data_IF_396895438023
#
_entry.id   IF_396895438023
#
_cell.length_a   1.000
_cell.length_b   1.000
_cell.length_c   1.000
_cell.angle_alpha   90.00
_cell.angle_beta   90.00
_cell.angle_gamma   90.00
#
_symmetry.space_group_name_H-M   'P 1'
#
loop_
_entity.id
_entity.type
_entity.pdbx_description
1 polymer ?
#
# COMPACT_ATOMS: atom_id res chain seq x y z
N UNK A 1 5.88 21.61 -34.24
CA UNK A 1 5.30 20.56 -33.43
C UNK A 1 5.13 21.29 -32.49
N UNK A 2 3.67 21.87 -31.93
CA UNK A 2 3.25 22.23 -30.59
C UNK A 2 3.30 20.71 -29.54
N UNK A 3 3.92 20.57 -28.91
CA UNK A 3 3.89 19.81 -27.63
C UNK A 3 2.82 20.34 -26.51
N UNK A 4 1.43 20.80 -27.38
CA UNK A 4 0.36 21.29 -26.13
C UNK A 4 0.07 19.88 -25.06
N UNK A 5 1.10 20.02 -24.32
CA UNK A 5 0.73 19.89 -22.58
C UNK A 5 -1.03 19.78 -22.50
N UNK A 6 -1.60 19.01 -22.89
CA UNK A 6 -2.98 18.59 -22.84
C UNK A 6 -2.68 18.09 -20.96
N UNK A 7 -2.94 19.25 -20.28
CA UNK A 7 -3.60 18.58 -18.96
C UNK A 7 -4.68 17.76 -19.19
N UNK A 8 -4.51 16.64 -19.21
CA UNK A 8 -5.50 15.46 -19.51
C UNK A 8 -6.38 15.76 -17.96
N UNK A 9 -7.44 16.56 -18.65
CA UNK A 9 -8.45 16.31 -17.17
C UNK A 9 -8.96 15.14 -16.96
N UNK A 10 -7.98 14.57 -15.89
CA UNK A 10 -7.99 13.53 -15.71
C UNK A 10 -9.01 13.05 -14.55
N UNK A 11 -10.04 12.41 -14.68
CA UNK A 11 -11.23 11.75 -14.31
C UNK A 11 -10.56 11.44 -13.82
N UNK A 12 -11.11 10.94 -12.07
CA UNK A 12 -10.71 10.26 -11.28
C UNK A 12 -10.97 8.29 -11.93
N UNK A 13 -9.95 8.11 -11.55
CA UNK A 13 -10.56 6.47 -12.63
C UNK A 13 -11.43 5.68 -11.28
N UNK A 14 -12.24 4.80 -11.95
CA UNK A 14 -13.38 4.07 -11.52
C UNK A 14 -12.47 2.93 -10.97
N UNK A 15 -13.19 2.13 -9.78
CA UNK A 15 -12.84 1.42 -9.24
C UNK A 15 -12.37 -0.27 -10.19
N UNK A 16 -13.05 -0.31 -11.21
CA UNK A 16 -12.79 -1.55 -12.35
C UNK A 16 -11.38 -1.33 -12.77
N UNK A 17 -10.67 0.30 -12.97
CA UNK A 17 -9.36 0.40 -14.00
C UNK A 17 -8.44 0.35 -12.63
N UNK A 18 -8.63 0.45 -11.77
CA UNK A 18 -7.67 0.40 -10.58
C UNK A 18 -7.42 -0.55 -10.13
N UNK A 19 -8.46 -2.01 -10.02
CA UNK A 19 -7.98 -3.24 -10.14
C UNK A 19 -7.74 -3.74 -10.88
N UNK A 20 -7.67 -3.54 -12.18
CA UNK A 20 -7.35 -3.90 -13.50
C UNK A 20 -5.67 -3.99 -13.71
N UNK A 21 -5.53 -2.44 -13.07
CA UNK A 21 -4.05 -1.80 -13.12
C UNK A 21 -3.49 -2.24 -12.15
N UNK A 22 -4.43 -2.46 -10.92
CA UNK A 22 -3.40 -2.98 -9.52
C UNK A 22 -3.60 -4.61 -9.26
N UNK A 23 -3.79 -5.37 -10.38
CA UNK A 23 -4.49 -6.73 -10.28
C UNK A 23 -4.01 -7.24 -8.73
N UNK A 24 -4.39 -7.99 -8.43
CA UNK A 24 -4.06 -8.51 -6.66
C UNK A 24 -2.67 -8.99 -6.90
N UNK A 25 -1.89 -9.81 -8.29
CA UNK A 25 -0.36 -10.20 -8.74
C UNK A 25 0.53 -9.45 -8.58
N UNK A 26 0.14 -7.93 -9.37
CA UNK A 26 0.81 -7.14 -9.28
C UNK A 26 1.03 -5.88 -8.29
N UNK A 27 -0.03 -6.46 -6.99
CA UNK A 27 0.03 -5.39 -5.91
C UNK A 27 1.38 -6.36 -4.71
N UNK A 28 1.03 -7.98 -5.28
CA UNK A 28 1.93 -8.80 -4.33
C UNK A 28 3.28 -8.82 -4.84
N UNK A 29 3.67 -8.10 -6.29
CA UNK A 29 5.15 -8.46 -6.92
C UNK A 29 5.39 -6.94 -6.27
N UNK A 30 4.38 -6.29 -6.49
CA UNK A 30 4.86 -4.60 -5.70
C UNK A 30 5.62 -5.03 -4.10
N UNK A 31 4.86 -5.64 -3.50
CA UNK A 31 4.94 -5.69 -1.70
C UNK A 31 6.00 -6.67 -1.72
N UNK A 32 6.40 -7.31 -2.50
CA UNK A 32 7.43 -8.31 -2.46
C UNK A 32 8.76 -7.92 -2.69
N UNK A 33 8.99 -6.86 -3.76
CA UNK A 33 10.07 -6.05 -3.71
C UNK A 33 10.67 -4.94 -2.36
N UNK A 34 9.41 -4.78 -1.73
CA UNK A 34 9.89 -3.78 -0.19
C UNK A 34 9.74 -4.04 1.09
N UNK A 35 8.95 -5.43 0.80
CA UNK A 35 9.15 -6.63 1.82
C UNK A 35 9.87 -7.72 1.89
N UNK A 36 10.77 -7.43 1.67
CA UNK A 36 11.70 -8.76 0.70
C UNK A 36 12.53 -9.16 2.31
N UNK A 37 12.13 -8.01 3.40
CA UNK A 37 12.77 -8.75 4.77
C UNK A 37 11.96 -9.18 5.73
N UNK A 38 10.54 -9.49 5.35
CA UNK A 38 9.64 -9.54 5.81
C UNK A 38 9.21 -11.53 6.30
N UNK A 39 8.95 -12.06 7.15
CA UNK A 39 8.33 -13.52 7.26
C UNK A 39 6.99 -13.24 6.63
N UNK A 40 7.04 -13.45 4.76
CA UNK A 40 5.85 -13.76 4.15
C UNK A 40 4.78 -15.11 3.94
N UNK A 41 5.36 -15.90 5.12
CA UNK A 41 4.50 -17.00 5.19
C UNK A 41 3.63 -16.66 6.58
N UNK A 42 4.31 -15.69 7.62
CA UNK A 42 3.23 -14.97 8.46
C UNK A 42 2.48 -13.98 7.85
N UNK A 43 2.56 -13.19 7.21
CA UNK A 43 1.93 -12.11 6.19
C UNK A 43 0.64 -13.17 5.49
N UNK A 44 1.24 -14.28 4.96
CA UNK A 44 -0.05 -14.97 4.18
C UNK A 44 -0.76 -16.15 5.19
N UNK A 45 -0.53 -16.51 6.50
CA UNK A 45 -1.44 -16.87 7.37
C UNK A 45 -2.18 -15.85 7.96
N UNK A 46 -2.32 -14.68 8.29
CA UNK A 46 -3.06 -14.06 8.92
C UNK A 46 -4.18 -12.94 8.32
N UNK A 47 -4.03 -13.65 6.69
CA UNK A 47 -4.71 -12.82 6.06
C UNK A 47 -4.50 -10.94 5.62
N UNK A 48 -3.37 -10.67 6.32
CA UNK A 48 -2.82 -9.52 6.03
C UNK A 48 -2.71 -9.31 4.72
N UNK A 49 -2.53 -10.54 3.46
CA UNK A 49 -1.99 -9.65 2.39
C UNK A 49 -3.26 -8.86 1.56
N UNK A 50 -4.42 -9.42 1.87
CA UNK A 50 -5.57 -9.10 1.09
C UNK A 50 -5.70 -7.35 1.51
N UNK A 51 -5.52 -7.11 2.88
CA UNK A 51 -5.50 -6.08 3.45
C UNK A 51 -4.50 -5.12 2.52
N UNK A 52 -2.91 -5.72 2.25
CA UNK A 52 -1.62 -4.95 1.90
C UNK A 52 -2.25 -4.91 0.54
N UNK A 53 -3.41 -5.91 -0.11
CA UNK A 53 -3.47 -5.19 -1.26
C UNK A 53 -4.61 -4.28 -1.24
N UNK A 54 -5.49 -4.08 -0.85
CA UNK A 54 -6.72 -3.07 -0.07
C UNK A 54 -6.20 -1.72 0.08
N UNK A 55 -4.91 -1.85 0.86
CA UNK A 55 -4.28 -0.60 1.22
C UNK A 55 -3.29 -0.07 0.00
N UNK A 56 -2.91 -0.73 -0.74
CA UNK A 56 -2.09 -0.07 -1.76
C UNK A 56 -3.00 0.31 -2.77
N UNK A 57 -4.40 0.09 -3.23
CA UNK A 57 -5.29 0.49 -4.25
C UNK A 57 -5.94 1.54 -3.67
N UNK A 58 -6.29 1.99 -2.49
CA UNK A 58 -7.07 2.92 -1.65
C UNK A 58 -5.94 3.91 -1.64
N UNK A 59 -4.36 3.89 -1.43
CA UNK A 59 -3.58 4.48 -1.50
C UNK A 59 -3.18 5.17 -2.98
N UNK A 60 -3.25 4.44 -4.04
CA UNK A 60 -3.23 5.14 -5.07
C UNK A 60 -4.33 5.82 -6.02
N UNK A 61 -5.80 5.52 -5.37
CA UNK A 61 -6.64 6.47 -5.29
C UNK A 61 -6.56 7.89 -4.54
N UNK A 62 -6.20 8.01 -3.76
CA UNK A 62 -5.66 9.20 -3.07
C UNK A 62 -5.15 9.77 -3.98
N UNK A 63 -4.06 9.07 -4.26
CA UNK A 63 -2.57 10.17 -4.92
C UNK A 63 -2.84 10.39 -6.11
N UNK A 64 -3.89 9.34 -7.09
CA UNK A 64 -4.50 10.44 -8.23
C UNK A 64 -5.18 11.06 -8.43
N UNK A 65 -6.18 11.17 -7.12
CA UNK A 65 -7.46 12.08 -7.18
C UNK A 65 -6.37 13.43 -7.14
N UNK A 66 -6.08 13.62 -5.67
CA UNK A 66 -4.94 14.84 -5.61
C UNK A 66 -4.72 14.14 -3.49
N UNK A 67 -3.62 14.70 -3.78
CA UNK A 67 -1.91 14.25 -2.91
C UNK A 67 -2.76 14.67 -2.16
N UNK A 68 -3.37 13.79 -1.09
CA UNK A 68 -4.04 13.99 0.43
C UNK A 68 -3.85 13.78 1.91
N UNK A 69 -2.35 14.19 2.33
CA UNK A 69 -1.77 13.20 3.34
C UNK A 69 -2.62 13.02 4.52
N UNK A 70 -3.59 13.70 5.07
CA UNK A 70 -4.36 13.53 6.23
C UNK A 70 -5.00 12.23 5.39
N UNK A 71 -5.23 12.14 4.37
CA UNK A 71 -5.84 10.37 3.95
C UNK A 71 -5.10 9.55 4.22
N UNK A 72 -4.32 9.71 3.63
CA UNK A 72 -2.91 8.61 3.67
C UNK A 72 -2.80 8.24 4.57
N UNK A 73 -2.37 9.35 6.18
CA UNK A 73 -2.20 8.88 7.05
C UNK A 73 -3.32 8.32 7.89
N UNK A 74 -4.46 8.38 7.36
CA UNK A 74 -5.82 7.56 7.97
C UNK A 74 -6.06 6.39 7.57
N UNK A 75 -5.31 6.11 6.51
CA UNK A 75 -4.80 4.58 5.54
C UNK A 75 -4.26 3.76 6.45
N UNK A 76 -3.14 4.59 6.86
CA UNK A 76 -2.15 4.05 7.27
C UNK A 76 -1.93 3.91 8.82
N UNK A 77 -2.52 4.24 9.37
CA UNK A 77 -3.73 3.64 11.22
C UNK A 77 -4.39 2.20 11.03
N UNK A 78 -4.58 2.06 9.65
CA UNK A 78 -4.98 0.46 9.60
C UNK A 78 -4.37 -0.54 9.10
N UNK A 79 -2.76 -0.20 8.87
CA UNK A 79 -1.65 -1.25 9.17
C UNK A 79 -1.33 -1.02 10.32
N UNK A 80 -1.35 0.06 11.02
CA UNK A 80 -0.46 -0.11 12.32
C UNK A 80 -1.24 -1.02 13.57
N UNK A 81 -2.53 -1.90 13.37
CA UNK A 81 -2.83 -2.47 13.95
C UNK A 81 -2.21 -4.16 13.54
N UNK A 82 -1.83 -4.33 12.86
CA UNK A 82 -1.39 -5.10 11.85
C UNK A 82 0.12 -5.42 12.71
N UNK A 83 0.84 -6.16 13.36
CA UNK A 83 2.07 -6.50 13.74
C UNK A 83 2.64 -7.32 12.63
N UNK A 84 3.43 -6.89 11.41
CA UNK A 84 4.12 -7.05 10.52
C UNK A 84 5.30 -7.60 11.21
N UNK A 85 5.37 -9.54 11.47
CA UNK A 85 6.51 -10.51 12.37
C UNK A 85 7.65 -9.63 11.39
N UNK A 86 8.85 -8.98 12.31
CA UNK A 86 9.76 -9.28 11.84
C UNK A 86 10.29 -11.10 11.42
N UNK A 87 11.57 -10.82 10.22
CA UNK A 87 11.73 -12.22 9.70
C UNK A 87 13.01 -13.03 10.90
N UNK A 88 13.44 -12.11 11.35
CA UNK A 88 14.05 -12.56 12.74
C UNK A 88 13.29 -13.17 13.91
N UNK A 89 11.89 -12.86 13.82
CA UNK A 89 10.96 -12.61 15.23
C UNK A 89 11.53 -11.79 16.43
N UNK A 90 12.44 -11.05 16.22
CA UNK A 90 12.65 -9.73 16.86
C UNK A 90 11.75 -8.83 16.54
N UNK A 91 11.13 -8.00 17.76
CA UNK A 91 10.22 -7.09 17.50
C UNK A 91 11.28 -6.21 18.13
N UNK A 92 11.91 -5.49 17.12
CA UNK A 92 12.88 -4.60 17.64
C UNK A 92 12.16 -2.77 17.52
N UNK A 93 10.63 -2.70 17.30
CA UNK A 93 10.47 -1.87 17.36
C UNK A 93 9.31 -1.52 19.06
N UNK A 94 9.01 -3.04 19.40
CA UNK A 94 9.08 -2.98 21.12
C UNK A 94 10.05 -2.83 21.83
N UNK A 95 11.59 -2.56 21.56
CA UNK A 95 12.41 -2.05 22.24
C UNK A 95 12.59 -0.24 22.25
N UNK A 96 11.54 0.50 20.99
CA UNK A 96 11.72 1.73 21.34
C UNK A 96 10.24 2.13 22.24
N UNK A 97 9.79 1.84 23.12
CA UNK A 97 9.15 2.45 23.96
C UNK A 97 9.55 3.25 23.95
N UNK A 98 9.17 4.54 23.63
CA UNK A 98 9.90 5.71 24.42
C UNK A 98 8.91 6.29 25.48
N UNK A 99 9.80 6.30 26.56
CA UNK A 99 9.44 6.77 28.15
C UNK A 99 8.77 8.22 27.54
#
# INVERSE_FOLDING_TARGET
MDYSDQEELTTAPTRTEIEEFLSKEVVKNILDRYLKGTDKTKVKNCGTMEKLVLFVREAFKIHYTKYNIKDIKKLDKITMKYKVPSRSGKNIASKFSLE
#
